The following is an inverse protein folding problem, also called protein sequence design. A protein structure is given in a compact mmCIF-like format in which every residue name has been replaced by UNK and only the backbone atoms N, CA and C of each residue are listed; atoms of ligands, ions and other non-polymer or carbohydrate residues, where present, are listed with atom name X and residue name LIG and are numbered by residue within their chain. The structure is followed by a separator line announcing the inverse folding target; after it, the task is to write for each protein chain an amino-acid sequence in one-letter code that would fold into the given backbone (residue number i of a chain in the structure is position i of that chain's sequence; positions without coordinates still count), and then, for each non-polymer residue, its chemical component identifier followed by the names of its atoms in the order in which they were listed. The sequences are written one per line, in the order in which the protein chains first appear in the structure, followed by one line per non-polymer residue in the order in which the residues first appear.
data_IF_584812870488
#
_entry.id   IF_584812870488
#
_cell.length_a   1.000
_cell.length_b   1.000
_cell.length_c   1.000
_cell.angle_alpha   90.00
_cell.angle_beta   90.00
_cell.angle_gamma   90.00
#
_symmetry.space_group_name_H-M   'P 1'
#
loop_
_entity.id
_entity.type
_entity.pdbx_description
1 polymer ?
#
# COMPACT_ATOMS: atom_id res chain seq x y z
N UNK A 1 23.34 21.82 -15.48
CA UNK A 1 23.62 21.00 -15.36
C UNK A 1 21.79 19.92 -15.24
N UNK A 2 21.54 19.37 -16.34
CA UNK A 2 20.50 18.52 -16.85
C UNK A 2 20.06 17.16 -16.23
N UNK A 3 19.14 17.12 -15.82
CA UNK A 3 18.34 15.53 -15.30
C UNK A 3 18.26 14.90 -16.97
N UNK A 4 19.39 13.89 -17.01
CA UNK A 4 18.87 12.95 -18.33
C UNK A 4 17.75 11.92 -17.69
N UNK A 5 16.70 12.13 -18.62
CA UNK A 5 15.97 10.74 -18.81
C UNK A 5 16.49 9.49 -19.75
N UNK A 6 17.39 8.47 -18.99
CA UNK A 6 17.83 7.11 -19.52
C UNK A 6 17.08 5.92 -19.47
N UNK A 7 16.79 5.93 -20.83
CA UNK A 7 15.35 5.44 -21.18
C UNK A 7 15.82 3.64 -21.76
N UNK A 8 16.57 2.90 -20.45
CA UNK A 8 16.79 1.57 -20.31
C UNK A 8 16.27 0.55 -19.72
N UNK A 9 15.46 0.85 -19.12
CA UNK A 9 14.48 -0.61 -18.42
C UNK A 9 13.85 -1.43 -19.46
N UNK A 10 13.96 -2.36 -20.07
CA UNK A 10 13.29 -3.32 -20.51
C UNK A 10 12.25 -4.22 -19.22
N UNK A 11 10.98 -4.19 -19.09
CA UNK A 11 10.64 -4.77 -18.48
C UNK A 11 9.50 -5.89 -19.33
N UNK A 12 9.43 -6.92 -18.83
CA UNK A 12 9.17 -8.38 -19.39
C UNK A 12 7.68 -8.95 -17.94
N UNK A 13 6.46 -8.75 -18.19
CA UNK A 13 5.21 -9.32 -17.20
C UNK A 13 4.88 -10.47 -17.77
N UNK A 14 4.68 -11.20 -16.51
CA UNK A 14 4.27 -12.86 -16.95
C UNK A 14 2.41 -12.80 -15.96
N UNK A 15 1.72 -13.09 -16.48
CA UNK A 15 0.56 -13.36 -16.15
C UNK A 15 0.55 -14.73 -15.25
N UNK A 16 0.11 -14.68 -14.19
CA UNK A 16 -0.14 -15.62 -13.03
C UNK A 16 -1.26 -16.85 -14.16
N UNK A 17 -1.13 -17.99 -13.94
CA UNK A 17 -2.58 -18.96 -13.99
C UNK A 17 -3.87 -18.21 -13.38
N UNK A 18 -5.13 -18.12 -14.03
CA UNK A 18 -6.01 -17.67 -14.06
C UNK A 18 -6.63 -18.18 -12.88
N UNK A 19 -6.97 -17.08 -11.87
CA UNK A 19 -7.86 -18.35 -10.41
C UNK A 19 -9.50 -18.35 -11.81
N UNK A 20 -10.15 -19.52 -11.09
CA UNK A 20 -11.20 -20.11 -11.91
C UNK A 20 -12.25 -18.75 -12.08
N UNK A 21 -12.83 -19.26 -13.28
CA UNK A 21 -13.05 -17.94 -14.17
C UNK A 21 -14.57 -17.06 -13.61
N UNK A 22 -14.76 -17.20 -12.47
CA UNK A 22 -15.71 -16.40 -12.03
C UNK A 22 -15.24 -14.69 -11.44
N UNK A 23 -14.23 -14.54 -11.60
CA UNK A 23 -14.13 -13.10 -11.56
C UNK A 23 -14.34 -12.48 -12.67
N UNK A 24 -15.33 -11.37 -12.46
CA UNK A 24 -16.02 -10.13 -13.15
C UNK A 24 -15.02 -9.84 -14.21
N UNK A 25 -14.57 -9.87 -15.37
CA UNK A 25 -13.61 -9.15 -16.41
C UNK A 25 -14.53 -7.99 -16.36
N UNK A 26 -13.86 -6.36 -16.12
CA UNK A 26 -14.23 -5.20 -16.64
C UNK A 26 -14.17 -5.46 -18.19
N UNK A 27 -15.51 -5.14 -19.19
CA UNK A 27 -15.08 -4.85 -20.33
C UNK A 27 -14.05 -3.82 -20.72
N UNK A 28 -13.51 -3.83 -21.83
CA UNK A 28 -12.70 -2.41 -22.00
C UNK A 28 -13.83 -1.57 -22.72
N UNK A 29 -13.79 -0.73 -21.67
CA UNK A 29 -14.54 0.59 -21.92
C UNK A 29 -15.18 1.07 -20.76
N UNK A 30 -15.09 0.42 -19.62
CA UNK A 30 -15.46 1.55 -18.34
C UNK A 30 -14.53 1.61 -17.35
N UNK A 31 -13.19 1.28 -18.08
CA UNK A 31 -12.55 1.71 -16.80
C UNK A 31 -11.43 2.42 -17.19
N UNK A 32 -11.32 4.25 -16.87
CA UNK A 32 -10.49 5.20 -17.54
C UNK A 32 -8.93 4.77 -17.48
N UNK A 33 -8.25 4.24 -17.23
CA UNK A 33 -6.71 3.51 -17.30
C UNK A 33 -6.28 2.22 -18.17
N UNK A 34 -5.88 2.65 -19.26
CA UNK A 34 -5.16 1.82 -20.48
C UNK A 34 -3.59 1.40 -19.69
N UNK A 35 -3.44 -0.05 -19.37
CA UNK A 35 -2.21 -0.47 -18.92
C UNK A 35 -1.20 -0.87 -20.04
N UNK A 36 -0.34 -0.72 -19.97
CA UNK A 36 0.80 -0.81 -21.24
C UNK A 36 0.35 -2.18 -21.22
N UNK A 37 0.60 -2.22 -23.00
CA UNK A 37 0.51 -3.67 -23.69
C UNK A 37 1.21 -4.93 -23.30
N UNK A 38 2.13 -4.97 -22.43
CA UNK A 38 3.04 -6.24 -22.04
C UNK A 38 2.70 -6.16 -20.51
N UNK A 39 1.46 -5.90 -19.99
CA UNK A 39 1.66 -6.16 -18.50
C UNK A 39 -0.28 -6.45 -18.30
N UNK A 40 0.53 -7.60 -17.50
CA UNK A 40 -0.68 -8.33 -16.78
C UNK A 40 -1.46 -7.84 -15.48
N UNK A 41 -2.31 -7.27 -15.99
CA UNK A 41 -3.35 -6.60 -14.61
C UNK A 41 -4.10 -7.48 -14.68
N UNK A 42 -4.66 -8.36 -13.16
CA UNK A 42 -5.69 -9.00 -12.99
C UNK A 42 -5.73 -8.14 -11.31
N UNK A 43 -7.31 -7.77 -11.64
CA UNK A 43 -8.06 -7.51 -10.96
C UNK A 43 -8.55 -8.53 -10.20
N UNK A 44 -8.25 -8.82 -8.66
CA UNK A 44 -9.39 -9.36 -7.88
C UNK A 44 -10.94 -9.14 -7.48
N UNK A 45 -12.05 -9.77 -7.28
CA UNK A 45 -13.02 -9.23 -7.10
C UNK A 45 -13.01 -7.71 -5.91
N UNK A 46 -13.41 -6.50 -5.89
CA UNK A 46 -14.07 -6.11 -5.26
C UNK A 46 -14.34 -6.67 -3.62
N UNK A 47 -13.60 -6.33 -2.42
CA UNK A 47 -14.19 -7.00 -1.50
C UNK A 47 -14.65 -5.70 -0.68
N UNK A 48 -15.62 -6.18 -0.60
CA UNK A 48 -17.08 -4.80 0.21
C UNK A 48 -16.66 -5.11 1.44
N UNK A 49 -15.63 -3.89 2.12
CA UNK A 49 -15.52 -4.00 3.96
C UNK A 49 -16.21 -2.76 4.50
N UNK A 50 -17.09 -3.16 4.96
CA UNK A 50 -18.30 -2.09 5.92
C UNK A 50 -18.47 -0.75 4.40
N UNK A 51 -19.25 -1.15 3.57
CA UNK A 51 -19.39 -0.29 2.11
C UNK A 51 -17.95 0.75 1.65
N UNK A 52 -17.10 0.06 1.82
CA UNK A 52 -15.79 0.40 1.08
C UNK A 52 -15.53 -0.81 0.12
N UNK A 53 -15.14 0.12 -1.36
CA UNK A 53 -14.15 -1.06 -2.19
C UNK A 53 -12.87 -0.75 -1.47
N UNK A 54 -12.65 -2.74 -1.75
CA UNK A 54 -11.13 -2.83 -1.36
C UNK A 54 -10.96 -3.91 -2.74
N UNK A 55 -9.96 -3.99 -3.36
CA UNK A 55 -8.85 -4.19 -4.31
C UNK A 55 -7.82 -5.01 -3.96
N UNK A 56 -7.67 -6.22 -4.60
CA UNK A 56 -6.27 -6.70 -4.90
C UNK A 56 -6.07 -6.87 -5.94
N UNK A 57 -4.43 -6.46 -5.83
CA UNK A 57 -3.60 -6.30 -7.59
C UNK A 57 -2.63 -7.31 -6.93
N UNK A 58 -1.90 -7.93 -8.14
CA UNK A 58 -0.99 -8.82 -8.70
C UNK A 58 -0.07 -8.39 -9.57
N UNK A 59 0.77 -7.94 -9.25
CA UNK A 59 2.22 -8.22 -10.58
C UNK A 59 3.35 -8.96 -10.39
N UNK A 60 3.45 -9.66 -11.28
CA UNK A 60 4.82 -10.57 -11.53
C UNK A 60 5.99 -10.24 -12.47
N UNK A 61 7.25 -9.26 -12.35
CA UNK A 61 7.64 -9.04 -13.65
C UNK A 61 9.05 -8.77 -13.32
N UNK A 62 9.81 -8.64 -14.68
CA UNK A 62 11.32 -8.33 -14.84
C UNK A 62 11.89 -7.53 -14.66
N UNK A 63 12.74 -6.74 -13.49
CA UNK A 63 13.17 -5.47 -13.77
C UNK A 63 14.72 -5.88 -14.14
N UNK A 64 15.37 -5.61 -14.86
CA UNK A 64 17.06 -5.74 -15.56
C UNK A 64 17.62 -4.04 -15.06
N UNK A 65 18.30 -3.85 -14.02
CA UNK A 65 19.03 -2.51 -13.51
C UNK A 65 20.04 -2.70 -14.52
N UNK A 66 20.60 -1.58 -14.70
CA UNK A 66 22.02 -1.29 -15.73
C UNK A 66 22.74 -0.38 -13.86
N UNK A 67 23.61 -1.37 -12.84
CA UNK A 67 24.47 -0.77 -11.93
C UNK A 67 24.83 0.30 -12.00
N UNK A 68 24.47 1.97 -11.86
CA UNK A 68 25.30 2.75 -12.18
C UNK A 68 27.12 2.98 -11.44
N UNK A 69 27.01 2.18 -10.30
CA UNK A 69 28.72 2.18 -9.71
C UNK A 69 29.22 1.34 -11.00
N UNK A 70 29.35 1.03 -12.11
CA UNK A 70 30.00 0.07 -12.48
C UNK A 70 30.03 -0.25 -14.22
N UNK A 71 30.53 1.18 -15.00
CA UNK A 71 30.63 1.32 -16.39
C UNK A 71 31.05 -0.02 -17.13
N UNK A 72 30.67 -0.96 -16.89
CA UNK A 72 30.70 -2.04 -17.44
C UNK A 72 29.57 -2.76 -18.22
N UNK A 73 29.45 -2.67 -19.71
CA UNK A 73 28.53 -2.64 -20.36
C UNK A 73 27.84 -4.91 -19.46
N UNK A 74 28.79 -5.33 -18.74
CA UNK A 74 28.08 -6.84 -18.36
C UNK A 74 27.70 -7.11 -17.47
N UNK A 75 27.91 -5.89 -16.94
CA UNK A 75 27.38 -6.19 -15.43
C UNK A 75 25.90 -5.77 -15.45
N UNK A 76 24.67 -6.09 -16.04
CA UNK A 76 23.46 -5.95 -15.93
C UNK A 76 22.57 -6.99 -14.88
N UNK A 77 21.88 -6.25 -13.99
CA UNK A 77 21.10 -7.47 -13.07
C UNK A 77 20.52 -7.32 -13.18
N UNK A 78 19.19 -8.48 -13.49
CA UNK A 78 18.13 -8.81 -13.85
C UNK A 78 17.65 -9.45 -12.42
N UNK A 79 16.94 -8.99 -12.27
CA UNK A 79 15.40 -9.21 -10.87
C UNK A 79 14.67 -9.60 -11.14
N UNK A 80 13.76 -10.69 -10.63
CA UNK A 80 12.25 -11.13 -10.65
C UNK A 80 11.58 -10.28 -9.51
N UNK A 81 10.96 -9.69 -9.84
CA UNK A 81 9.75 -8.47 -8.85
C UNK A 81 8.72 -9.00 -8.94
N UNK A 82 8.18 -9.27 -7.49
CA UNK A 82 6.92 -10.05 -7.34
C UNK A 82 6.23 -8.58 -6.59
N UNK A 83 4.42 -8.07 -6.55
CA UNK A 83 4.04 -7.38 -6.07
C UNK A 83 2.58 -8.11 -5.71
N UNK A 84 2.52 -7.20 -4.07
CA UNK A 84 0.84 -7.66 -4.10
C UNK A 84 -0.02 -6.28 -3.58
N UNK A 85 -0.25 -5.51 -3.66
CA UNK A 85 -0.80 -4.45 -3.36
C UNK A 85 -2.60 -4.57 -3.12
N UNK A 86 -3.05 -4.35 -1.63
CA UNK A 86 -4.43 -4.18 -1.23
C UNK A 86 -4.43 -2.59 -0.93
N UNK A 87 -5.94 -2.37 -1.56
CA UNK A 87 -6.34 -0.59 -1.41
C UNK A 87 -7.72 -0.66 -1.59
N UNK A 88 -8.14 0.58 -1.58
CA UNK A 88 -9.57 1.20 -1.72
C UNK A 88 -9.69 2.42 -2.02
N UNK A 89 -10.60 3.07 -3.06
CA UNK A 89 -11.36 4.29 -3.09
C UNK A 89 -12.02 4.61 -2.54
N UNK A 90 -12.21 6.12 -2.02
CA UNK A 90 -13.06 7.00 -1.60
C UNK A 90 -13.33 7.84 -3.09
N UNK A 91 -14.33 8.79 -2.96
CA UNK A 91 -14.65 9.62 -3.73
C UNK A 91 -13.39 10.74 -4.31
N UNK A 92 -12.54 11.44 -3.14
CA UNK A 92 -11.28 11.94 -3.41
C UNK A 92 -9.82 11.12 -2.91
N UNK A 93 -10.21 10.27 -2.23
CA UNK A 93 -9.07 9.79 -1.60
C UNK A 93 -8.66 8.49 -1.78
N UNK A 94 -7.59 7.92 -2.79
CA UNK A 94 -7.13 6.30 -3.20
C UNK A 94 -6.42 6.56 -1.86
N UNK A 95 -6.09 5.05 -1.44
CA UNK A 95 -4.94 4.38 -0.83
C UNK A 95 -4.95 2.89 -0.82
N UNK A 96 -3.45 2.81 -0.69
CA UNK A 96 -2.78 0.88 -0.69
C UNK A 96 -1.74 0.75 -0.32
N UNK A 97 -1.69 -0.23 0.14
CA UNK A 97 -0.35 -1.70 0.67
C UNK A 97 -0.01 -2.15 -0.38
N UNK A 98 1.48 -2.13 -0.78
CA UNK A 98 2.15 -2.67 -1.38
C UNK A 98 3.16 -3.51 -0.84
N UNK A 99 3.22 -4.84 -1.30
CA UNK A 99 4.30 -5.49 -0.89
C UNK A 99 4.66 -5.85 -1.60
N UNK A 100 6.24 -5.44 -1.97
CA UNK A 100 6.97 -6.38 -2.84
C UNK A 100 7.86 -7.11 -2.36
N UNK A 101 8.61 -8.21 -3.58
CA UNK A 101 10.03 -8.99 -3.03
C UNK A 101 10.40 -9.14 -4.47
N UNK A 102 11.37 -9.14 -4.52
CA UNK A 102 12.75 -9.37 -5.62
C UNK A 102 13.44 -10.32 -4.94
N UNK A 103 14.65 -11.19 -5.63
CA UNK A 103 15.43 -11.96 -6.04
C UNK A 103 16.00 -11.58 -7.51
N UNK A 104 17.63 -11.78 -7.14
CA UNK A 104 18.10 -11.88 -8.70
C UNK A 104 18.04 -12.95 -9.52
N UNK A 105 17.75 -12.79 -10.90
CA UNK A 105 17.58 -14.16 -12.00
C UNK A 105 19.01 -14.80 -12.06
N UNK A 106 19.10 -15.92 -11.88
CA UNK A 106 20.09 -16.79 -12.07
C UNK A 106 20.82 -17.37 -10.53
N UNK A 107 20.69 -16.33 -9.48
CA UNK A 107 20.82 -16.97 -8.22
C UNK A 107 20.07 -18.14 -7.48
N UNK A 108 20.87 -19.15 -6.53
CA UNK A 108 20.50 -20.44 -6.21
C UNK A 108 18.62 -20.06 -5.52
N UNK A 109 17.42 -20.78 -6.19
CA UNK A 109 16.49 -20.27 -6.25
C UNK A 109 15.40 -19.27 -6.30
N UNK A 110 16.28 -18.27 -7.31
CA UNK A 110 15.54 -17.02 -7.98
C UNK A 110 15.36 -17.98 -9.61
N UNK A 111 14.66 -18.77 -10.31
CA UNK A 111 14.66 -19.15 -11.28
C UNK A 111 14.19 -18.02 -12.39
N UNK A 112 14.42 -18.07 -13.59
CA UNK A 112 13.32 -16.89 -14.30
C UNK A 112 12.40 -17.55 -14.64
N UNK A 113 11.28 -16.95 -14.89
CA UNK A 113 9.83 -17.07 -15.50
C UNK A 113 9.14 -18.32 -16.20
N UNK A 114 10.41 -18.40 -17.13
CA UNK A 114 10.37 -19.51 -17.96
C UNK A 114 10.83 -21.29 -17.53
N UNK A 115 10.72 -21.00 -16.49
CA UNK A 115 10.59 -22.58 -15.56
C UNK A 115 9.21 -22.35 -14.84
N UNK A 116 8.25 -22.98 -15.88
CA UNK A 116 7.09 -23.34 -15.09
C UNK A 116 6.80 -24.59 -14.14
N UNK A 117 8.06 -24.69 -14.03
CA UNK A 117 7.91 -26.01 -12.98
C UNK A 117 8.55 -25.54 -11.26
N UNK A 118 7.45 -25.37 -10.72
CA UNK A 118 7.08 -25.58 -9.06
C UNK A 118 7.99 -25.01 -8.28
N UNK A 119 8.97 -24.15 -8.99
CA UNK A 119 9.67 -23.43 -7.79
C UNK A 119 9.31 -21.73 -7.14
N UNK A 120 8.74 -22.03 -5.99
CA UNK A 120 8.49 -20.98 -5.17
C UNK A 120 10.13 -19.78 -5.22
N UNK A 121 10.07 -19.21 -5.88
CA UNK A 121 10.96 -18.24 -5.61
C UNK A 121 11.92 -17.83 -4.54
N UNK A 122 12.87 -18.37 -4.15
CA UNK A 122 13.26 -17.71 -2.83
C UNK A 122 13.71 -16.34 -2.99
N UNK A 123 12.77 -15.47 -2.52
CA UNK A 123 13.07 -13.98 -2.51
C UNK A 123 14.15 -13.47 -1.42
N UNK A 124 15.03 -13.08 -2.33
CA UNK A 124 16.46 -12.15 -1.32
C UNK A 124 16.30 -10.74 -0.57
N UNK A 125 15.22 -10.20 -1.13
CA UNK A 125 14.91 -8.95 -0.34
C UNK A 125 13.38 -8.74 -0.40
N UNK A 126 12.59 -7.60 0.41
CA UNK A 126 11.04 -7.12 0.05
C UNK A 126 11.22 -5.77 0.74
N UNK A 127 10.05 -5.54 0.61
CA UNK A 127 9.58 -4.52 1.48
C UNK A 127 7.62 -4.23 1.73
N UNK A 128 7.47 -3.59 2.66
CA UNK A 128 6.11 -3.31 3.15
C UNK A 128 6.03 -1.79 2.62
N UNK A 129 5.13 -0.88 1.71
CA UNK A 129 5.11 0.04 1.70
C UNK A 129 3.66 0.63 1.51
N UNK A 130 3.21 1.79 2.44
CA UNK A 130 2.05 2.42 2.06
C UNK A 130 2.20 3.07 1.07
N UNK A 131 0.96 3.63 0.10
CA UNK A 131 0.74 4.62 -0.73
C UNK A 131 -0.79 5.43 -0.59
N UNK A 132 -0.79 6.88 -0.11
CA UNK A 132 -2.18 7.61 0.03
C UNK A 132 -1.89 8.55 -1.31
N UNK A 133 -2.77 8.75 -2.37
CA UNK A 133 -3.04 9.72 -2.90
C UNK A 133 -4.56 10.49 -2.63
N UNK A 134 -4.62 12.06 -2.97
CA UNK A 134 -5.86 12.33 -3.12
C UNK A 134 -6.23 13.93 -3.67
N UNK A 135 -7.42 14.12 -3.81
CA UNK A 135 -7.62 15.59 -4.17
C UNK A 135 -7.39 16.72 -2.67
N UNK A 136 -6.06 17.23 -2.27
CA UNK A 136 -5.97 17.73 -1.30
C UNK A 136 -6.76 19.22 -0.88
N UNK A 137 -7.46 19.03 0.76
CA UNK A 137 -7.81 20.31 0.59
C UNK A 137 -7.28 21.45 0.84
N UNK A 138 -5.58 21.65 1.28
CA UNK A 138 -4.83 22.75 1.18
C UNK A 138 -4.84 23.62 2.83
N UNK A 139 -5.65 23.17 3.24
CA UNK A 139 -6.40 23.91 4.43
C UNK A 139 -7.05 22.96 5.89
N UNK A 140 -6.73 23.81 6.59
CA UNK A 140 -7.25 22.52 8.10
C UNK A 140 -8.08 22.69 8.38
N UNK A 141 -9.00 21.65 8.73
CA UNK A 141 -10.80 21.68 9.09
C UNK A 141 -10.89 22.82 10.44
N UNK A 142 -12.15 23.60 10.01
CA UNK A 142 -12.44 24.73 11.29
C UNK A 142 -13.73 24.71 11.52
N UNK A 143 -14.22 25.24 12.89
CA UNK A 143 -15.93 24.72 13.20
C UNK A 143 -15.69 25.27 14.61
N UNK A 144 -16.61 25.06 15.44
CA UNK A 144 -17.01 25.29 16.96
C UNK A 144 -17.38 24.01 17.14
N UNK A 145 -17.11 22.91 16.90
CA UNK A 145 -17.44 21.49 17.23
C UNK A 145 -16.51 20.02 16.45
N UNK A 146 -16.78 18.81 17.48
CA UNK A 146 -16.09 18.01 16.94
C UNK A 146 -16.61 17.37 15.51
N UNK A 147 -15.30 17.06 15.03
CA UNK A 147 -15.40 16.24 13.76
C UNK A 147 -15.13 15.08 13.44
N UNK A 148 -16.10 13.87 12.97
CA UNK A 148 -15.35 12.52 13.12
C UNK A 148 -15.08 11.90 11.74
N UNK A 149 -14.10 11.41 11.54
CA UNK A 149 -14.59 10.52 10.14
C UNK A 149 -14.31 9.00 10.30
N UNK A 150 -15.19 8.18 9.87
CA UNK A 150 -14.77 6.66 10.13
C UNK A 150 -14.35 6.04 8.57
N UNK A 151 -13.87 5.02 8.56
CA UNK A 151 -13.67 4.20 7.32
C UNK A 151 -12.80 2.56 8.13
N UNK A 152 -11.96 2.12 6.92
CA UNK A 152 -11.03 1.40 6.84
C UNK A 152 -9.43 1.48 6.86
N UNK A 153 -9.02 0.82 7.42
CA UNK A 153 -7.38 0.67 7.38
C UNK A 153 -7.40 -0.78 6.75
N UNK A 154 -6.07 -0.63 6.09
CA UNK A 154 -5.45 -1.88 5.46
C UNK A 154 -4.04 -2.13 5.64
N UNK A 155 -3.46 -3.22 6.40
CA UNK A 155 -1.99 -3.31 6.80
C UNK A 155 -1.40 -4.99 6.10
N UNK A 156 -0.09 -4.49 6.06
CA UNK A 156 0.80 -5.61 5.74
C UNK A 156 1.54 -6.09 7.34
N UNK A 157 1.95 -7.44 7.85
CA UNK A 157 3.30 -7.21 8.56
C UNK A 157 4.08 -6.94 7.54
N UNK A 158 5.43 -6.18 8.36
CA UNK A 158 7.08 -6.07 7.96
C UNK A 158 7.32 -7.52 7.75
N UNK A 159 8.29 -7.28 6.59
CA UNK A 159 8.62 -8.54 6.16
C UNK A 159 10.12 -8.97 7.14
N UNK A 160 9.87 -10.12 7.77
CA UNK A 160 10.99 -11.07 8.11
C UNK A 160 11.75 -11.89 7.22
N UNK A 161 12.85 -12.56 7.30
CA UNK A 161 12.93 -13.52 6.20
C UNK A 161 12.14 -14.68 6.42
N UNK A 162 11.35 -14.71 6.91
CA UNK A 162 10.32 -15.87 6.92
C UNK A 162 8.89 -15.29 6.49
N UNK A 163 8.87 -14.28 6.69
CA UNK A 163 7.59 -13.95 5.87
C UNK A 163 8.16 -13.26 3.90
N UNK A 164 8.68 -13.27 3.91
CA UNK A 164 9.58 -12.93 2.47
C UNK A 164 9.02 -14.75 1.34
N UNK A 165 9.11 -15.93 2.28
CA UNK A 165 8.66 -16.90 1.54
C UNK A 165 7.58 -17.07 1.60
N UNK A 166 6.77 -16.58 1.69
CA UNK A 166 5.31 -17.21 1.82
C UNK A 166 4.10 -16.72 0.61
N UNK A 167 3.65 -17.64 0.20
CA UNK A 167 2.95 -17.53 -1.22
C UNK A 167 2.26 -16.41 -1.02
N UNK A 168 1.55 -16.38 -0.03
CA UNK A 168 0.79 -15.13 0.69
C UNK A 168 0.84 -14.08 1.77
N UNK A 169 1.41 -12.98 2.12
CA UNK A 169 1.29 -11.83 3.19
C UNK A 169 0.12 -11.89 3.51
N UNK A 170 0.67 -11.89 5.04
CA UNK A 170 -0.94 -11.72 6.22
C UNK A 170 -1.17 -9.98 5.99
N UNK A 171 -2.43 -9.74 5.30
CA UNK A 171 -3.13 -9.00 5.14
C UNK A 171 -4.26 -8.70 6.60
N UNK A 172 -4.45 -7.39 7.01
CA UNK A 172 -4.98 -6.84 8.09
C UNK A 172 -5.90 -5.60 7.63
N UNK A 173 -6.79 -5.86 7.84
CA UNK A 173 -8.45 -4.95 7.62
C UNK A 173 -8.45 -4.57 9.12
N UNK A 174 -8.77 -3.80 9.31
CA UNK A 174 -9.64 -3.29 10.21
C UNK A 174 -10.03 -1.65 10.38
N UNK A 175 -11.34 -1.29 11.07
CA UNK A 175 -12.07 -0.22 11.56
C UNK A 175 -10.97 1.49 11.75
N UNK A 176 -11.56 2.34 10.58
CA UNK A 176 -10.36 3.74 11.11
C UNK A 176 -11.10 4.63 11.03
N UNK A 177 -11.37 5.19 12.48
CA UNK A 177 -11.83 6.45 12.89
C UNK A 177 -10.69 7.56 13.18
N UNK A 178 -10.63 8.60 12.68
CA UNK A 178 -9.95 9.94 12.49
C UNK A 178 -10.51 10.94 13.15
N UNK A 179 -10.51 11.65 14.09
CA UNK A 179 -11.43 12.68 14.75
C UNK A 179 -10.31 14.10 14.88
N UNK A 180 -11.17 14.84 15.37
CA UNK A 180 -11.16 16.51 15.75
C UNK A 180 -12.12 17.12 16.66
N UNK A 181 -11.35 16.72 18.12
CA UNK A 181 -12.30 16.94 19.22
C UNK A 181 -13.02 18.53 19.19
N UNK A 182 -12.09 19.59 18.93
CA UNK A 182 -11.87 20.70 18.88
C UNK A 182 -11.55 21.23 17.71
N UNK A 183 -12.50 21.87 16.59
CA UNK A 183 -12.13 22.59 15.64
C UNK A 183 -11.28 23.93 15.66
N UNK A 184 -11.91 24.03 17.06
CA UNK A 184 -11.05 26.07 16.99
C UNK A 184 -9.89 25.72 17.39
N UNK A 185 -9.13 24.58 17.37
CA UNK A 185 -8.16 24.41 18.54
C UNK A 185 -7.37 23.08 17.94
N UNK A 186 -7.84 22.38 16.49
CA UNK A 186 -7.54 21.59 15.66
C UNK A 186 -5.95 20.43 16.04
N UNK A 187 -6.37 19.42 17.07
CA UNK A 187 -5.35 18.40 16.92
C UNK A 187 -6.33 17.03 16.13
N UNK A 188 -5.67 16.01 15.62
CA UNK A 188 -5.77 15.13 15.41
C UNK A 188 -5.89 13.47 16.44
N UNK A 189 -6.70 12.78 16.62
CA UNK A 189 -6.84 11.40 17.37
C UNK A 189 -6.98 10.37 16.25
N UNK A 190 -6.32 9.74 15.67
CA UNK A 190 -6.51 8.24 15.52
C UNK A 190 -6.31 7.26 15.93
N UNK A 191 -7.51 6.66 15.49
CA UNK A 191 -7.68 5.04 15.64
C UNK A 191 -7.52 3.89 14.83
N UNK A 192 -7.20 2.64 15.12
CA UNK A 192 -7.77 1.40 14.44
C UNK A 192 -8.33 0.81 15.22
N UNK A 193 -9.26 0.07 14.80
CA UNK A 193 -10.07 -1.54 15.95
C UNK A 193 -10.39 -2.09 14.99
N UNK A 194 -10.80 -3.51 16.26
CA UNK A 194 -10.98 -4.49 14.83
C UNK A 194 -10.25 -5.08 13.83
N UNK A 195 -9.08 -4.86 13.97
CA UNK A 195 -7.87 -5.33 13.38
C UNK A 195 -7.71 -6.81 13.13
N UNK A 196 -7.61 -7.47 12.26
CA UNK A 196 -7.74 -8.87 11.76
C UNK A 196 -7.61 -9.38 10.65
N UNK A 197 -6.68 -10.25 10.57
CA UNK A 197 -5.77 -11.09 9.07
C UNK A 197 -6.67 -11.49 8.83
N UNK A 198 -7.23 -11.26 7.38
CA UNK A 198 -8.31 -11.87 6.18
C UNK A 198 -8.34 -12.99 6.09
N UNK A 199 -7.40 -13.85 6.08
CA UNK A 199 -7.15 -15.24 5.35
C UNK A 199 -7.28 -16.13 6.56
N UNK A 200 -6.77 -15.89 8.04
CA UNK A 200 -6.55 -16.18 9.38
C UNK A 200 -7.96 -16.12 9.74
N UNK A 201 -7.81 -15.26 10.16
CA UNK A 201 -8.97 -14.23 11.20
C UNK A 201 -8.42 -13.81 12.47
N UNK A 202 -6.75 -14.21 12.40
CA UNK A 202 -6.78 -13.99 14.09
C UNK A 202 -6.96 -12.53 14.07
N UNK A 203 -7.08 -11.99 15.50
CA UNK A 203 -7.40 -11.00 15.58
C UNK A 203 -5.79 -9.99 16.51
N UNK A 204 -5.75 -8.99 15.89
CA UNK A 204 -4.76 -7.80 16.36
C UNK A 204 -4.71 -6.71 17.51
N UNK A 205 -4.12 -6.29 18.41
CA UNK A 205 -4.27 -5.30 18.65
C UNK A 205 -4.93 -4.08 18.45
N UNK A 206 -5.83 -3.26 18.76
CA UNK A 206 -5.86 -1.81 18.41
C UNK A 206 -4.70 -1.20 18.33
N UNK A 207 -4.81 0.44 17.66
CA UNK A 207 -3.62 1.09 17.35
C UNK A 207 -4.20 2.25 17.66
N UNK A 208 -3.43 3.43 18.44
CA UNK A 208 -4.11 4.47 18.45
C UNK A 208 -2.97 5.52 18.46
N UNK A 209 -2.95 6.95 18.04
CA UNK A 209 -2.45 7.86 18.23
C UNK A 209 -3.44 9.24 18.53
N UNK A 210 -2.83 9.80 19.73
CA UNK A 210 -3.31 10.81 20.50
C UNK A 210 -3.09 12.56 19.90
N UNK A 211 -3.51 13.47 20.01
CA UNK A 211 -2.76 14.99 19.58
C UNK A 211 -2.11 15.06 18.55
N UNK A 212 -2.07 14.37 17.74
CA UNK A 212 -1.33 14.59 16.00
C UNK A 212 -1.58 15.84 15.75
N UNK A 213 -0.14 17.14 15.41
CA UNK A 213 -0.26 18.05 15.01
C UNK A 213 -1.13 17.98 13.71
N UNK A 214 -2.08 19.15 13.52
CA UNK A 214 -2.75 19.39 12.49
C UNK A 214 -2.12 20.76 11.52
N UNK A 215 -1.71 20.85 10.71
CA UNK A 215 -1.41 21.93 10.01
C UNK A 215 -1.70 21.86 8.19
N UNK A 216 -2.28 22.72 7.66
CA UNK A 216 -2.63 23.13 6.12
C UNK A 216 -3.71 21.98 5.92
N UNK A 217 -4.19 21.03 6.63
CA UNK A 217 -4.85 20.16 6.07
C UNK A 217 -3.87 18.24 6.21
N UNK A 218 -2.71 18.62 6.62
CA UNK A 218 -2.26 17.38 7.22
C UNK A 218 -1.89 17.55 8.64
N UNK A 219 -1.77 16.43 9.08
CA UNK A 219 -1.44 15.50 10.31
C UNK A 219 -0.30 14.64 10.62
N UNK A 220 0.52 14.67 11.75
CA UNK A 220 0.87 13.03 11.74
C UNK A 220 2.41 13.13 12.76
N UNK A 221 3.11 12.49 12.69
CA UNK A 221 3.99 12.36 13.99
C UNK A 221 4.92 10.78 13.80
N UNK A 222 6.42 11.30 13.93
CA UNK A 222 7.25 9.96 13.60
C UNK A 222 8.00 9.92 14.83
N UNK A 223 7.67 9.08 15.46
CA UNK A 223 8.10 8.64 16.60
C UNK A 223 9.62 7.65 16.50
N UNK A 224 10.39 8.06 16.82
CA UNK A 224 11.60 6.87 17.06
C UNK A 224 11.61 5.93 18.56
N UNK A 225 11.44 4.78 18.11
CA UNK A 225 11.94 4.19 19.68
C UNK A 225 13.23 3.88 20.01
N UNK A 226 13.51 4.15 21.15
CA UNK A 226 14.88 4.51 21.85
C UNK A 226 15.81 3.27 21.95
N UNK A 227 15.11 1.85 20.96
CA UNK A 227 16.34 1.57 20.63
C UNK A 227 16.51 1.15 19.19
N UNK A 228 16.01 2.42 18.43
CA UNK A 228 16.60 3.19 16.63
C UNK A 228 16.20 1.66 15.64
N UNK A 229 15.39 0.89 16.36
CA UNK A 229 14.85 0.12 14.73
C UNK A 229 13.39 0.49 14.79
N UNK A 230 12.69 0.62 15.87
CA UNK A 230 11.09 0.44 15.42
C UNK A 230 10.57 1.71 15.30
N UNK A 231 10.06 2.57 13.83
CA UNK A 231 9.71 3.53 14.18
C UNK A 231 8.02 3.21 14.07
N UNK A 232 7.60 3.74 14.56
CA UNK A 232 6.33 4.14 14.94
C UNK A 232 5.80 5.44 14.13
N UNK A 233 5.06 5.53 12.92
CA UNK A 233 4.69 6.78 12.47
C UNK A 233 3.03 6.62 12.15
N UNK A 234 2.31 7.82 11.98
CA UNK A 234 0.95 7.98 11.21
C UNK A 234 0.98 9.61 10.30
N UNK A 235 1.43 9.51 9.28
CA UNK A 235 0.95 10.80 8.55
C UNK A 235 -0.42 10.86 7.71
N UNK A 236 -0.86 11.55 7.54
CA UNK A 236 -2.00 11.53 6.96
C UNK A 236 -2.23 12.87 5.99
N UNK A 237 -4.23 13.32 5.22
CA UNK A 237 -3.85 14.40 4.70
C UNK A 237 -5.45 14.22 4.49
N UNK A 238 -6.27 15.38 4.96
CA UNK A 238 -7.79 16.02 4.23
C UNK A 238 -7.94 15.76 3.32
N UNK A 239 -9.00 15.31 2.49
CA UNK A 239 -8.98 15.50 0.93
C UNK A 239 -10.60 15.70 0.65
N UNK A 240 -10.70 15.99 -0.53
CA UNK A 240 -12.06 17.30 -0.67
C UNK A 240 -13.06 18.68 -0.06
N UNK A 241 -13.78 18.42 -1.18
CA UNK A 241 -14.63 19.90 -0.65
C UNK A 241 -15.18 19.88 1.32
N UNK A 242 -14.40 20.93 1.63
CA UNK A 242 -14.67 20.77 3.19
C UNK A 242 -14.58 19.60 3.58
N UNK A 243 -13.41 18.83 3.30
CA UNK A 243 -12.92 17.85 4.16
C UNK A 243 -13.64 16.39 4.44
N UNK A 244 -14.37 16.46 2.99
CA UNK A 244 -15.16 15.17 3.34
C UNK A 244 -14.78 14.01 3.41
N UNK A 245 -13.32 13.82 3.10
CA UNK A 245 -12.31 12.60 3.21
C UNK A 245 -11.07 12.55 3.94
N UNK A 246 -10.39 11.52 4.19
CA UNK A 246 -8.93 11.82 4.95
C UNK A 246 -8.63 10.12 5.34
N UNK A 247 -7.38 10.35 4.89
CA UNK A 247 -6.28 9.12 4.00
C UNK A 247 -4.95 9.44 4.45
N UNK A 248 -4.18 8.23 4.59
CA UNK A 248 -2.97 8.49 5.13
C UNK A 248 -2.32 7.20 5.13
N UNK A 249 -1.18 7.03 6.03
CA UNK A 249 -0.24 5.82 5.87
C UNK A 249 0.59 5.91 7.69
N UNK A 250 0.22 4.77 7.78
CA UNK A 250 1.02 4.18 9.14
C UNK A 250 2.02 2.99 9.10
N UNK A 251 2.79 3.35 10.29
CA UNK A 251 3.44 2.03 10.33
C UNK A 251 3.55 1.90 12.10
N UNK A 252 3.22 0.44 12.72
CA UNK A 252 3.29 0.51 14.24
C UNK A 252 3.17 -0.56 14.66
N UNK A 253 3.92 -1.55 14.94
CA UNK A 253 3.96 -2.85 15.77
C UNK A 253 4.80 -3.84 14.72
N UNK A 254 5.48 -3.76 13.94
CA UNK A 254 5.83 -3.97 12.58
C UNK A 254 4.52 -4.42 11.84
N UNK A 255 4.03 -3.77 11.74
CA UNK A 255 2.43 -3.42 10.51
C UNK A 255 2.87 -2.33 9.95
N UNK A 256 3.21 -2.21 8.79
CA UNK A 256 2.88 -0.87 7.52
C UNK A 256 2.02 -1.03 6.80
N UNK A 257 1.04 -0.15 6.32
CA UNK A 257 -0.33 0.21 6.26
C UNK A 257 -0.89 1.80 5.85
N UNK A 258 -1.83 1.57 5.32
CA UNK A 258 -2.73 2.88 4.79
C UNK A 258 -4.38 2.90 5.36
N UNK A 259 -4.96 3.88 5.53
CA UNK A 259 -6.40 4.07 5.98
C UNK A 259 -6.74 5.12 4.25
N UNK A 260 -8.30 5.29 4.86
CA UNK A 260 -9.03 6.25 4.18
C UNK A 260 -10.28 5.80 5.17
N UNK A 261 -11.13 6.89 5.07
CA UNK A 261 -12.40 7.29 6.07
C UNK A 261 -13.17 8.85 4.80
N UNK A 262 -14.56 8.62 5.33
CA UNK A 262 -15.60 9.82 4.94
C UNK A 262 -15.92 10.38 6.62
N UNK A 263 -16.10 11.75 6.42
CA UNK A 263 -16.77 12.13 7.35
C UNK A 263 -18.14 12.17 7.93
N UNK A 264 -18.62 12.36 9.48
CA UNK A 264 -19.83 11.38 9.12
C UNK A 264 -20.32 12.81 8.82
N UNK A 265 -21.45 12.91 9.21
CA UNK A 265 -22.54 13.89 9.42
C UNK A 265 -23.01 14.70 10.63
#
# INVERSE_FOLDING_TARGET
MGFGNDPGSLITVETWPAFPAEAETCSPGDCDFDPPPDSAWAFAPVLEHKGLPLAEFKSRFTETRTLEAQERADDRQTNLVDSLTFGGWLKYTHFNVSLTRWCTVGSPGCADTNDTDDFDPLYAGGGVLGYMAGRYAGTTPSGARTATWTGVMVGMEDLTSTALQRERPDVLLGEARIMIDDLAAPDVDASFTNIHNVIEGTRRGNMSWEDLPLKDGLFGRVSRESDGERRSHIIGMFTGPGHQEVGGEFRDYGIAGTFGAKRRP
#
